data_IF_797758471672
#
_entry.id   IF_797758471672
#
_cell.length_a   1.000
_cell.length_b   1.000
_cell.length_c   1.000
_cell.angle_alpha   90.00
_cell.angle_beta   90.00
_cell.angle_gamma   90.00
#
_symmetry.space_group_name_H-M   'P 1'
#
loop_
_entity.id
_entity.type
_entity.pdbx_description
1 polymer ?
#
# COMPACT_ATOMS: atom_id res chain seq x y z
N UNK A 1 -14.25 -2.77 26.36
CA UNK A 1 -13.30 -4.11 26.44
C UNK A 1 -12.34 -3.15 26.21
N UNK A 2 -11.11 -3.37 27.39
CA UNK A 2 -9.88 -2.82 27.25
C UNK A 2 -8.57 -3.11 26.67
N UNK A 3 -7.31 -2.82 26.23
CA UNK A 3 -6.44 -3.21 25.22
C UNK A 3 -5.15 -2.86 26.04
N UNK A 4 -3.79 -3.30 25.74
CA UNK A 4 -2.69 -2.72 25.52
C UNK A 4 -1.50 -2.17 24.70
N UNK A 5 -0.79 -1.14 25.15
CA UNK A 5 -0.29 -0.83 24.47
C UNK A 5 1.07 -1.11 25.17
N UNK A 6 2.26 -1.80 24.45
CA UNK A 6 3.54 -2.53 24.80
C UNK A 6 4.55 -2.25 24.22
N UNK A 7 5.73 -2.50 25.08
CA UNK A 7 7.19 -2.18 24.25
C UNK A 7 8.19 -3.22 24.18
N UNK A 8 8.98 -3.07 23.37
CA UNK A 8 9.83 -3.99 23.02
C UNK A 8 11.63 -3.64 23.15
N UNK A 9 12.16 -3.57 24.39
CA UNK A 9 13.56 -2.23 24.25
C UNK A 9 14.43 -3.27 24.24
N UNK A 10 15.61 -2.56 22.89
CA UNK A 10 16.91 -3.52 23.24
C UNK A 10 17.52 -2.92 24.16
N UNK A 11 18.10 -3.97 25.27
CA UNK A 11 19.13 -2.87 26.40
C UNK A 11 20.48 -2.90 25.95
N UNK A 12 20.89 -2.76 24.35
CA UNK A 12 22.34 -2.25 24.14
C UNK A 12 22.66 -1.54 23.58
N UNK A 13 21.02 -1.04 22.73
CA UNK A 13 21.47 0.39 22.07
C UNK A 13 19.60 1.18 22.54
N UNK A 14 19.37 0.95 23.86
CA UNK A 14 17.57 1.41 24.05
C UNK A 14 17.06 2.06 23.14
N UNK A 15 17.28 1.19 21.60
CA UNK A 15 16.07 1.31 20.88
C UNK A 15 14.84 0.18 21.35
N UNK A 16 13.51 1.11 20.64
CA UNK A 16 12.34 0.68 21.47
C UNK A 16 11.72 0.34 20.24
N UNK A 17 10.92 -0.64 20.25
CA UNK A 17 9.29 -0.92 19.22
C UNK A 17 8.37 -1.24 20.08
N UNK A 18 6.99 -0.33 19.58
CA UNK A 18 5.94 0.10 20.27
C UNK A 18 4.95 -0.83 19.96
N UNK A 19 4.04 -1.24 20.30
CA UNK A 19 3.03 -1.68 19.61
C UNK A 19 1.43 -2.40 20.60
N UNK A 20 0.67 -2.42 19.59
CA UNK A 20 -0.70 -2.27 20.67
C UNK A 20 -1.73 -3.95 20.70
N UNK A 21 -2.24 -4.09 21.37
CA UNK A 21 -3.21 -5.63 21.42
C UNK A 21 -4.56 -5.11 22.45
N UNK A 22 -5.65 -5.42 21.70
CA UNK A 22 -7.01 -5.90 22.56
C UNK A 22 -6.51 -7.48 23.48
N UNK A 23 -6.19 -8.13 22.55
CA UNK A 23 -6.12 -9.10 23.17
C UNK A 23 -5.07 -8.76 24.70
N UNK A 24 -5.40 -10.63 25.64
CA UNK A 24 -4.08 -10.65 26.74
C UNK A 24 -2.69 -9.86 26.14
N UNK A 25 -1.59 -9.11 27.42
CA UNK A 25 -0.40 -8.53 26.84
C UNK A 25 0.33 -9.60 27.15
N UNK A 26 0.37 -10.57 28.07
CA UNK A 26 1.26 -11.93 27.69
C UNK A 26 1.03 -12.44 26.69
N UNK A 27 -0.14 -13.03 26.62
CA UNK A 27 0.08 -13.77 25.21
C UNK A 27 0.34 -13.09 23.78
N UNK A 28 0.07 -12.04 24.38
CA UNK A 28 1.10 -10.84 22.46
C UNK A 28 2.49 -11.20 22.47
N UNK A 29 3.22 -10.99 23.81
CA UNK A 29 4.60 -11.14 24.15
C UNK A 29 4.73 -11.74 23.81
N UNK A 30 4.51 -13.65 24.23
CA UNK A 30 4.82 -14.55 23.93
C UNK A 30 4.70 -14.86 22.32
N UNK A 31 3.66 -14.54 21.75
CA UNK A 31 3.99 -14.35 19.95
C UNK A 31 4.72 -14.26 19.47
N UNK A 32 5.17 -12.24 19.75
CA UNK A 32 6.40 -11.95 19.69
C UNK A 32 7.89 -12.55 19.76
N UNK A 33 8.08 -13.26 21.01
CA UNK A 33 9.02 -14.28 21.19
C UNK A 33 9.35 -15.52 20.28
N UNK A 34 7.80 -15.74 20.14
CA UNK A 34 7.61 -17.17 19.48
C UNK A 34 8.29 -16.63 18.02
N UNK A 35 8.12 -15.45 17.52
CA UNK A 35 7.70 -15.07 15.86
C UNK A 35 9.42 -14.85 15.90
N UNK A 36 9.79 -14.03 16.58
CA UNK A 36 11.30 -13.69 16.77
C UNK A 36 12.25 -14.90 17.08
N UNK A 37 12.34 -15.74 17.57
CA UNK A 37 13.15 -16.88 17.63
C UNK A 37 12.36 -17.89 16.60
N UNK A 38 11.84 -17.83 16.15
CA UNK A 38 11.60 -18.73 14.27
C UNK A 38 12.03 -17.98 13.21
N UNK A 39 12.35 -16.92 13.29
CA UNK A 39 12.53 -16.21 12.28
C UNK A 39 11.58 -15.62 11.11
N UNK A 40 10.26 -15.51 11.62
CA UNK A 40 9.10 -15.21 11.21
C UNK A 40 8.50 -13.57 11.68
N UNK A 41 9.48 -12.70 12.37
CA UNK A 41 8.69 -11.49 12.41
C UNK A 41 8.27 -11.01 11.52
N UNK A 42 7.19 -10.06 11.63
CA UNK A 42 6.77 -9.31 10.34
C UNK A 42 7.44 -8.19 10.30
N UNK A 43 7.94 -7.59 11.13
CA UNK A 43 8.82 -6.63 11.40
C UNK A 43 10.38 -7.09 11.09
N UNK A 44 10.94 -6.44 10.02
CA UNK A 44 12.25 -6.81 9.31
C UNK A 44 13.70 -6.29 10.29
N UNK A 45 13.54 -5.18 10.61
CA UNK A 45 14.28 -4.10 11.32
C UNK A 45 13.88 -4.59 12.93
N UNK A 46 13.32 -5.10 13.96
CA UNK A 46 13.26 -5.68 15.25
C UNK A 46 13.79 -6.96 14.97
N UNK A 47 13.53 -8.24 13.79
CA UNK A 47 14.03 -9.00 13.66
C UNK A 47 15.37 -9.01 13.29
N UNK A 48 16.03 -8.54 12.68
CA UNK A 48 17.69 -8.62 12.28
C UNK A 48 18.23 -8.05 12.97
N UNK A 49 17.89 -7.22 14.50
CA UNK A 49 18.32 -6.42 15.30
C UNK A 49 17.88 -7.67 17.02
N UNK A 50 17.05 -8.76 16.83
CA UNK A 50 17.40 -9.63 17.73
C UNK A 50 18.26 -10.82 16.80
N UNK A 51 17.97 -10.83 15.93
CA UNK A 51 19.54 -12.53 15.53
C UNK A 51 20.31 -11.32 15.77
N UNK A 52 21.17 -10.24 16.08
CA UNK A 52 22.34 -9.46 16.00
C UNK A 52 22.56 -9.55 17.47
N UNK A 53 21.69 -8.69 18.33
CA UNK A 53 22.17 -8.92 19.75
C UNK A 53 21.43 -10.20 20.72
N UNK A 54 20.82 -10.97 20.33
CA UNK A 54 20.55 -12.02 21.12
C UNK A 54 19.13 -11.89 22.29
N UNK A 55 18.34 -12.45 22.47
CA UNK A 55 17.53 -12.68 23.30
C UNK A 55 16.90 -12.19 24.56
N UNK A 56 18.21 -12.36 25.10
CA UNK A 56 18.47 -11.93 26.55
C UNK A 56 18.66 -10.32 26.75
N UNK A 57 19.15 -9.46 25.44
CA UNK A 57 18.97 -8.29 25.54
C UNK A 57 17.44 -7.66 25.26
N UNK A 58 16.67 -8.19 24.93
CA UNK A 58 15.55 -7.97 24.59
C UNK A 58 14.17 -8.41 25.91
N UNK A 59 13.52 -6.48 26.36
CA UNK A 59 13.22 -6.54 27.37
C UNK A 59 11.57 -6.09 27.13
N UNK A 60 10.40 -6.90 27.31
CA UNK A 60 9.49 -6.56 26.60
C UNK A 60 8.26 -6.37 27.86
N UNK A 61 7.62 -4.83 28.06
CA UNK A 61 6.94 -4.72 28.94
C UNK A 61 5.63 -4.05 28.52
N UNK A 62 4.49 -4.56 29.51
CA UNK A 62 3.34 -3.82 29.11
C UNK A 62 3.14 -2.28 29.39
N UNK A 63 3.28 -0.80 28.69
CA UNK A 63 3.53 0.20 29.48
C UNK A 63 2.22 1.16 29.58
N UNK A 64 0.87 0.59 28.86
CA UNK A 64 -0.73 1.04 29.61
C UNK A 64 -1.62 0.10 28.71
N UNK A 65 -2.91 0.39 29.75
CA UNK A 65 -4.12 -0.36 29.90
C UNK A 65 -5.06 0.96 29.42
N UNK A 66 -6.09 0.72 28.50
CA UNK A 66 -6.84 1.71 28.13
C UNK A 66 -7.79 1.02 27.27
N UNK A 67 -8.92 1.62 27.14
CA UNK A 67 -10.22 1.40 26.78
C UNK A 67 -9.88 1.08 24.69
N UNK A 68 -10.14 0.12 24.31
CA UNK A 68 -9.84 -0.27 22.76
C UNK A 68 -10.23 0.72 21.74
N UNK A 69 -10.94 1.78 22.10
CA UNK A 69 -11.04 2.64 21.17
C UNK A 69 -10.52 3.39 21.38
N UNK A 70 -9.36 4.12 22.69
CA UNK A 70 -8.26 4.90 22.42
C UNK A 70 -6.92 4.22 22.04
N UNK A 71 -7.03 2.72 21.82
CA UNK A 71 -5.91 2.28 21.55
C UNK A 71 -4.58 2.99 20.49
N UNK A 72 -5.12 3.11 19.55
CA UNK A 72 -4.65 4.04 17.99
C UNK A 72 -4.11 4.90 18.62
N UNK A 73 -4.72 5.86 19.22
CA UNK A 73 -3.89 7.25 19.63
C UNK A 73 -2.81 6.78 20.63
N UNK A 74 -3.08 6.13 21.87
CA UNK A 74 -2.25 6.12 22.57
C UNK A 74 -0.84 5.44 22.03
N UNK A 75 -1.08 4.39 21.27
CA UNK A 75 0.32 3.64 20.20
C UNK A 75 0.75 4.65 19.76
N UNK A 76 -0.08 5.98 18.83
CA UNK A 76 0.80 6.68 18.29
C UNK A 76 1.45 7.78 19.03
N UNK A 77 1.06 7.99 20.14
CA UNK A 77 1.00 9.12 21.12
C UNK A 77 3.14 8.28 21.55
N UNK A 78 2.42 6.91 22.06
CA UNK A 78 4.21 6.27 22.37
C UNK A 78 5.27 6.08 21.38
N UNK A 79 4.83 6.00 20.42
CA UNK A 79 5.88 6.39 19.23
C UNK A 79 6.40 7.57 18.80
N UNK A 80 5.24 8.41 19.25
CA UNK A 80 6.11 9.87 19.03
C UNK A 80 7.00 10.02 20.11
N UNK A 81 6.76 9.97 21.65
CA UNK A 81 7.22 10.31 22.28
C UNK A 81 8.27 9.44 22.80
N UNK A 82 8.81 8.11 22.54
CA UNK A 82 9.88 7.43 22.24
C UNK A 82 10.37 7.74 20.84
N UNK A 83 10.27 8.43 20.00
CA UNK A 83 10.90 9.22 18.55
C UNK A 83 10.89 6.94 17.82
N UNK A 84 10.08 6.40 18.28
CA UNK A 84 9.95 5.02 17.52
C UNK A 84 10.29 4.40 16.22
N UNK A 85 9.97 5.61 15.44
CA UNK A 85 10.08 5.58 13.93
C UNK A 85 11.43 5.99 12.87
N UNK A 86 12.10 6.42 14.43
CA UNK A 86 13.40 6.82 14.13
C UNK A 86 14.30 6.09 14.07
N UNK A 87 14.86 5.66 13.26
CA UNK A 87 15.89 4.11 12.91
C UNK A 87 17.39 4.59 13.88
N UNK A 88 17.28 5.56 14.60
CA UNK A 88 18.27 6.07 15.65
C UNK A 88 17.76 5.74 17.00
N UNK A 89 16.61 5.77 17.16
CA UNK A 89 16.01 5.46 18.42
C UNK A 89 14.87 4.40 18.83
N UNK A 90 14.32 3.55 17.33
CA UNK A 90 13.51 2.46 17.55
C UNK A 90 12.90 1.91 16.04
N UNK A 91 12.34 0.77 16.10
CA UNK A 91 12.04 -0.53 15.60
C UNK A 91 11.03 -0.38 14.97
N UNK A 92 9.90 0.86 15.06
CA UNK A 92 8.52 0.95 14.51
C UNK A 92 8.93 1.26 12.79
N UNK A 93 8.14 0.66 12.03
CA UNK A 93 8.07 0.94 10.45
C UNK A 93 7.12 2.02 9.75
N UNK A 94 6.11 1.93 10.89
CA UNK A 94 4.36 2.86 10.75
C UNK A 94 4.17 3.50 11.79
N UNK A 95 3.24 4.93 11.50
CA UNK A 95 2.96 5.67 12.49
C UNK A 95 2.41 4.73 13.84
N UNK A 96 1.67 3.76 13.56
CA UNK A 96 0.66 3.28 14.85
C UNK A 96 -0.48 3.49 13.85
N UNK A 97 -2.05 2.78 15.39
CA UNK A 97 -2.98 2.88 15.01
C UNK A 97 -3.55 1.71 13.83
N UNK A 98 -4.34 1.78 13.66
CA UNK A 98 -5.38 0.57 12.61
C UNK A 98 -5.96 1.21 11.45
N UNK A 99 -6.17 2.52 11.78
CA UNK A 99 -6.75 3.33 10.62
C UNK A 99 -5.74 4.18 10.03
N UNK A 100 -5.41 4.91 8.37
CA UNK A 100 -4.20 5.83 8.00
C UNK A 100 -3.07 5.41 8.82
N UNK A 101 -2.54 4.38 8.63
CA UNK A 101 -0.86 4.43 8.93
C UNK A 101 -0.25 5.02 8.09
N UNK A 102 1.02 5.63 8.14
CA UNK A 102 1.97 5.91 7.40
C UNK A 102 3.36 5.43 7.47
N UNK A 103 3.69 4.82 6.64
CA UNK A 103 4.91 4.39 6.69
C UNK A 103 5.96 5.21 6.75
N UNK A 104 7.05 4.98 7.88
CA UNK A 104 7.81 6.16 7.82
C UNK A 104 9.21 6.39 6.73
N UNK A 105 9.59 7.83 7.12
CA UNK A 105 10.14 8.59 6.01
C UNK A 105 11.33 7.56 5.09
N UNK A 106 12.12 7.05 5.80
CA UNK A 106 13.24 6.12 5.89
C UNK A 106 12.98 4.44 4.96
N UNK A 107 11.60 4.00 5.38
CA UNK A 107 11.09 2.85 5.07
C UNK A 107 10.45 3.60 3.22
N UNK A 108 10.03 4.65 2.92
CA UNK A 108 9.53 5.09 2.05
C UNK A 108 10.42 5.15 1.19
N UNK A 109 11.52 6.02 1.65
CA UNK A 109 12.97 5.99 0.99
C UNK A 109 13.64 4.75 0.03
N UNK A 110 13.33 3.64 0.85
CA UNK A 110 14.15 2.46 0.84
C UNK A 110 12.91 1.75 -0.40
N UNK A 111 11.68 1.79 -0.12
CA UNK A 111 10.95 1.27 -0.99
C UNK A 111 11.36 1.93 -2.32
N UNK A 112 10.85 3.10 -2.73
CA UNK A 112 11.34 4.14 -3.67
C UNK A 112 12.31 3.42 -4.66
N UNK A 113 13.67 3.62 -3.50
CA UNK A 113 15.02 3.53 -4.63
C UNK A 113 14.46 1.88 -4.83
N UNK A 114 14.22 0.72 -4.12
CA UNK A 114 14.22 -0.35 -4.67
C UNK A 114 13.21 -0.83 -6.08
N UNK A 115 12.28 0.06 -6.51
CA UNK A 115 11.46 0.39 -7.48
C UNK A 115 11.83 1.17 -8.51
N UNK A 116 13.44 1.81 -8.57
CA UNK A 116 13.82 2.70 -9.31
C UNK A 116 15.03 2.05 -10.22
N UNK A 117 14.97 2.50 -11.69
CA UNK A 117 16.23 1.62 -12.07
C UNK A 117 15.60 0.43 -12.57
N UNK A 118 16.93 -0.21 -12.81
CA UNK A 118 17.63 -1.58 -12.91
C UNK A 118 17.07 -2.50 -11.60
N UNK A 119 16.56 -2.05 -10.42
CA UNK A 119 16.27 -2.87 -9.31
C UNK A 119 14.82 -3.25 -9.30
N UNK A 120 14.01 -2.29 -10.77
CA UNK A 120 12.55 -2.76 -10.59
C UNK A 120 12.24 -3.22 -11.94
N UNK A 121 11.62 -4.83 -11.14
CA UNK A 121 11.21 -5.88 -11.78
C UNK A 121 10.55 -5.54 -13.67
N UNK A 122 10.41 -4.27 -13.83
CA UNK A 122 9.92 -3.84 -14.54
C UNK A 122 10.64 -2.87 -15.76
N UNK A 123 11.88 -2.22 -15.17
CA UNK A 123 12.47 -1.86 -15.51
C UNK A 123 12.80 -2.24 -17.04
N UNK A 124 12.92 -1.62 -18.28
CA UNK A 124 13.07 -1.63 -19.73
C UNK A 124 11.97 -3.13 -20.34
N UNK A 125 10.71 -3.05 -19.28
CA UNK A 125 9.56 -4.42 -20.07
C UNK A 125 8.91 -2.98 -20.50
N UNK A 126 8.36 -2.79 -21.77
CA UNK A 126 7.09 -2.61 -22.50
C UNK A 126 6.05 -3.97 -22.67
N UNK A 127 5.47 -4.00 -21.71
CA UNK A 127 3.83 -4.79 -22.41
C UNK A 127 3.55 -4.96 -23.51
N UNK A 128 3.21 -5.53 -24.26
CA UNK A 128 2.69 -5.84 -25.79
C UNK A 128 1.51 -5.33 -25.51
N UNK A 129 1.42 -4.89 -26.61
CA UNK A 129 -0.33 -4.55 -26.87
C UNK A 129 -1.82 -5.54 -26.18
N UNK A 130 -1.07 -6.77 -26.42
CA UNK A 130 -2.19 -7.87 -25.93
C UNK A 130 -2.09 -8.52 -24.98
N UNK A 131 -0.74 -8.17 -24.25
CA UNK A 131 -0.52 -8.55 -22.59
C UNK A 131 -1.28 -7.31 -21.66
N UNK A 132 -1.54 -5.81 -22.29
CA UNK A 132 -1.56 -4.84 -21.73
C UNK A 132 -3.73 -5.26 -21.65
N UNK A 133 -4.05 -5.61 -22.87
CA UNK A 133 -5.62 -5.89 -23.41
C UNK A 133 -5.67 -7.16 -22.00
N UNK A 134 -5.34 -7.88 -22.53
CA UNK A 134 -5.55 -9.33 -20.86
C UNK A 134 -5.35 -8.63 -19.80
N UNK A 135 -4.39 -8.13 -19.41
CA UNK A 135 -4.83 -7.45 -18.09
C UNK A 135 -5.80 -5.97 -18.17
N UNK A 136 -6.01 -5.73 -18.95
CA UNK A 136 -7.27 -4.90 -18.45
C UNK A 136 -8.78 -5.14 -18.82
N UNK A 137 -8.52 -6.40 -19.37
CA UNK A 137 -9.86 -7.08 -18.93
C UNK A 137 -10.88 -7.42 -18.16
N UNK A 138 -9.68 -7.92 -16.83
CA UNK A 138 -9.75 -8.46 -15.56
C UNK A 138 -10.23 -7.07 -14.81
N UNK A 139 -9.98 -6.19 -15.16
CA UNK A 139 -9.81 -5.00 -14.00
C UNK A 139 -10.73 -3.81 -14.58
N UNK A 140 -11.55 -3.94 -15.63
CA UNK A 140 -12.22 -3.32 -16.24
C UNK A 140 -13.66 -2.95 -16.37
N UNK A 141 -14.13 -2.01 -15.59
CA UNK A 141 -15.72 -2.25 -14.85
C UNK A 141 -16.72 -1.39 -16.57
N UNK A 142 -16.43 -0.96 -17.18
CA UNK A 142 -16.73 -0.46 -18.47
C UNK A 142 -17.30 -1.02 -19.70
N UNK A 143 -16.41 -2.38 -19.64
CA UNK A 143 -15.77 -3.17 -20.70
C UNK A 143 -15.31 -2.68 -22.26
N UNK A 144 -14.98 -1.57 -21.80
CA UNK A 144 -14.04 -0.93 -23.22
C UNK A 144 -12.48 -0.59 -22.88
N UNK A 145 -11.91 -0.91 -23.10
CA UNK A 145 -10.72 -0.63 -23.57
C UNK A 145 -9.82 0.54 -23.58
N UNK A 146 -9.61 1.39 -22.21
CA UNK A 146 -8.98 2.61 -22.14
C UNK A 146 -9.90 3.78 -21.28
N UNK A 147 -11.27 3.02 -21.29
CA UNK A 147 -12.14 3.84 -21.33
C UNK A 147 -12.75 3.78 -19.86
N UNK A 148 -13.10 4.73 -19.15
CA UNK A 148 -13.20 5.11 -17.49
C UNK A 148 -14.78 6.06 -17.87
N UNK A 149 -15.32 5.58 -16.63
CA UNK A 149 -16.86 6.56 -16.33
C UNK A 149 -15.95 8.00 -15.50
N UNK A 150 -16.47 8.89 -15.63
CA UNK A 150 -16.38 10.38 -15.23
C UNK A 150 -17.28 10.49 -14.83
N UNK A 151 -17.16 11.07 -13.39
CA UNK A 151 -18.52 11.71 -12.47
C UNK A 151 -18.63 13.00 -13.66
N UNK A 152 -20.44 13.54 -13.74
CA UNK A 152 -20.43 14.36 -14.50
C UNK A 152 -22.21 15.19 -13.78
N UNK A 153 -22.28 16.24 -13.70
CA UNK A 153 -23.62 16.45 -12.89
C UNK A 153 -24.40 16.68 -14.03
N UNK A 154 -24.41 17.27 -15.08
CA UNK A 154 -24.46 17.79 -16.20
C UNK A 154 -25.63 16.76 -17.07
N UNK A 155 -25.17 15.50 -16.64
CA UNK A 155 -25.58 14.07 -17.64
C UNK A 155 -26.14 13.63 -17.15
N UNK A 156 -27.71 13.06 -18.06
CA UNK A 156 -28.54 12.72 -17.25
C UNK A 156 -28.54 10.88 -16.68
N UNK A 157 -27.43 10.63 -17.12
CA UNK A 157 -26.56 9.41 -16.34
C UNK A 157 -25.72 9.30 -15.57
N UNK A 158 -25.37 10.36 -14.61
CA UNK A 158 -24.61 10.90 -13.81
C UNK A 158 -23.15 11.56 -14.50
N UNK A 159 -22.49 10.89 -14.92
CA UNK A 159 -21.17 10.74 -15.25
C UNK A 159 -20.87 11.02 -17.29
N UNK A 160 -19.96 11.12 -17.67
CA UNK A 160 -19.43 10.52 -18.86
C UNK A 160 -18.37 9.93 -19.30
N UNK A 161 -17.97 9.46 -20.56
CA UNK A 161 -17.32 8.76 -20.81
C UNK A 161 -16.11 9.22 -21.29
N UNK A 162 -14.97 8.55 -20.63
CA UNK A 162 -13.83 8.96 -21.01
C UNK A 162 -12.37 8.03 -21.91
N UNK A 163 -12.05 8.30 -22.57
CA UNK A 163 -10.98 7.29 -23.36
C UNK A 163 -9.61 8.08 -23.10
N UNK A 164 -8.39 7.19 -22.47
CA UNK A 164 -7.51 7.73 -22.38
C UNK A 164 -6.41 7.26 -22.83
N UNK A 165 -5.48 7.84 -23.84
CA UNK A 165 -4.22 7.12 -24.35
C UNK A 165 -2.71 7.64 -24.17
N UNK A 166 -1.55 7.29 -24.82
CA UNK A 166 -0.66 8.16 -24.76
C UNK A 166 0.10 7.80 -25.89
N UNK A 167 0.31 8.93 -26.76
CA UNK A 167 1.09 9.15 -27.58
C UNK A 167 2.10 10.17 -27.73
N UNK A 168 2.97 9.23 -28.02
CA UNK A 168 4.58 10.10 -28.30
C UNK A 168 4.62 10.53 -26.26
N UNK A 169 4.91 9.53 -25.71
CA UNK A 169 4.98 9.78 -24.19
C UNK A 169 4.07 11.25 -23.70
N UNK A 170 2.78 12.02 -24.43
CA UNK A 170 2.13 12.28 -24.29
C UNK A 170 0.78 11.80 -23.49
N UNK A 171 -0.03 12.42 -23.26
CA UNK A 171 -1.49 11.58 -22.37
C UNK A 171 -2.33 12.43 -23.61
N UNK A 172 -3.42 11.73 -24.09
CA UNK A 172 -4.63 11.80 -24.63
C UNK A 172 -5.27 11.64 -24.04
N UNK A 173 -6.56 12.48 -23.83
CA UNK A 173 -8.11 11.96 -23.48
C UNK A 173 -9.27 12.55 -24.67
N UNK A 174 -10.52 11.95 -24.88
CA UNK A 174 -11.35 12.57 -25.33
C UNK A 174 -12.35 11.99 -24.72
N UNK A 175 -13.53 13.18 -24.48
CA UNK A 175 -14.69 13.02 -23.20
C UNK A 175 -15.40 12.38 -24.22
N UNK A 176 -16.99 11.74 -24.37
CA UNK A 176 -18.12 12.02 -24.34
C UNK A 176 -19.21 11.58 -23.69
N UNK A 177 -20.80 12.07 -23.42
CA UNK A 177 -21.76 11.25 -22.87
C UNK A 177 -22.16 10.18 -23.50
N UNK A 178 -22.14 10.30 -24.86
CA UNK A 178 -22.70 9.07 -25.55
C UNK A 178 -21.37 8.14 -25.86
N UNK A 179 -21.61 6.99 -25.57
CA UNK A 179 -20.31 6.18 -26.08
C UNK A 179 -20.34 5.62 -27.36
N UNK A 180 -21.18 5.76 -28.18
CA UNK A 180 -21.27 5.68 -29.47
C UNK A 180 -20.47 6.56 -30.08
N UNK A 181 -20.93 7.61 -29.57
CA UNK A 181 -19.90 8.89 -30.33
C UNK A 181 -18.71 8.46 -29.85
N UNK A 182 -18.08 8.83 -28.94
CA UNK A 182 -16.50 8.62 -28.40
C UNK A 182 -16.12 7.69 -28.80
N UNK A 183 -16.57 6.54 -29.30
CA UNK A 183 -15.82 5.19 -30.37
C UNK A 183 -14.98 6.14 -31.69
N UNK A 184 -16.90 6.42 -32.28
CA UNK A 184 -16.46 7.19 -33.79
C UNK A 184 -15.25 8.01 -33.22
N UNK A 185 -15.39 9.39 -32.85
CA UNK A 185 -14.14 10.57 -32.22
C UNK A 185 -13.01 9.47 -31.89
N UNK A 186 -12.44 8.47 -31.37
CA UNK A 186 -11.87 7.33 -31.12
C UNK A 186 -11.03 6.83 -32.27
N UNK A 187 -11.76 6.12 -33.36
CA UNK A 187 -11.73 5.95 -34.40
C UNK A 187 -10.99 6.66 -35.75
N UNK A 188 -11.66 8.03 -35.36
CA UNK A 188 -11.24 9.24 -36.78
C UNK A 188 -9.70 9.76 -36.41
N UNK A 189 -8.87 9.08 -34.96
CA UNK A 189 -7.89 9.74 -34.59
C UNK A 189 -7.50 8.18 -34.84
N UNK A 190 -7.54 7.34 -35.67
CA UNK A 190 -6.76 6.22 -35.53
C UNK A 190 -6.29 5.56 -34.19
N UNK A 191 -7.09 5.75 -33.27
CA UNK A 191 -6.49 4.80 -31.88
C UNK A 191 -7.67 3.68 -32.12
N UNK A 192 -6.59 2.87 -30.87
CA UNK A 192 -7.06 1.42 -30.95
C UNK A 192 -8.55 1.98 -29.58
N UNK A 193 -9.82 0.96 -30.31
CA UNK A 193 -11.12 0.63 -29.96
C UNK A 193 -11.32 -0.87 -29.29
N UNK A 194 -11.03 -1.28 -28.24
CA UNK A 194 -11.64 -2.78 -28.06
C UNK A 194 -12.97 -2.69 -27.32
N UNK A 195 -13.68 -3.65 -27.70
CA UNK A 195 -14.89 -3.60 -26.46
C UNK A 195 -14.74 -5.22 -26.24
N UNK A 196 -14.58 -5.53 -24.79
CA UNK A 196 -14.39 -7.14 -24.47
C UNK A 196 -15.76 -7.80 -24.28
N UNK A 197 -16.73 -7.16 -24.54
CA UNK A 197 -18.31 -7.97 -24.43
C UNK A 197 -18.26 -8.52 -26.09
N UNK A 198 -17.80 -8.26 -27.05
CA UNK A 198 -17.29 -9.37 -27.97
C UNK A 198 -16.37 -9.62 -28.33
N UNK A 199 -16.06 -10.87 -28.10
CA UNK A 199 -15.19 -11.74 -28.47
C UNK A 199 -14.45 -11.25 -29.88
N UNK A 200 -12.89 -11.30 -30.03
CA UNK A 200 -12.31 -11.13 -30.73
C UNK A 200 -12.63 -10.02 -31.98
N UNK A 201 -13.31 -8.80 -31.31
CA UNK A 201 -13.04 -7.76 -32.30
C UNK A 201 -11.95 -6.32 -31.99
N UNK A 202 -11.22 -6.05 -32.68
CA UNK A 202 -10.33 -5.20 -32.30
C UNK A 202 -10.51 -4.31 -33.31
N UNK A 203 -11.23 -3.26 -33.09
CA UNK A 203 -11.89 -2.28 -34.26
C UNK A 203 -9.94 -1.03 -34.42
N UNK A 204 -9.70 -1.27 -35.48
CA UNK A 204 -8.59 -0.03 -35.67
C UNK A 204 -9.21 1.66 -36.46
#
# INVERSE_FOLDING_TARGET
>A
MNGWVYGIVNLVNDKIYIGQTVQDVALRIKQHKWELRSNKHTNLHLQRAYDKYGEDNFFFAPLLECASDKLDYYEQEYIQKFKALDKNYGYNLETGGNKNKKLAKSTKKLMSEGMMGEKNPMFGKSLSNEECLRLSKNKNSTGYFRVTKKPDKRSEQGFTWNYRCYIDGKRQSICNRDIEELKSKVLEKVWLWVDFSKEGLIEL
#
